data_IF_080899798863
#
_entry.id   IF_080899798863
#
_cell.length_a   1.000
_cell.length_b   1.000
_cell.length_c   1.000
_cell.angle_alpha   90.00
_cell.angle_beta   90.00
_cell.angle_gamma   90.00
#
_symmetry.space_group_name_H-M   'P 1'
#
loop_
_entity.id
_entity.type
_entity.pdbx_description
1 polymer ?
#
# COMPACT_ATOMS: atom_id res chain seq x y z
N UNK A 1 -22.33 -4.47 29.40
CA UNK A 1 -21.44 -3.81 28.67
C UNK A 1 -19.80 -4.32 28.63
N UNK A 2 -19.19 -4.92 27.26
CA UNK A 2 -18.09 -5.31 27.21
C UNK A 2 -17.31 -4.46 26.75
N UNK A 3 -16.31 -4.27 27.74
CA UNK A 3 -15.20 -3.65 27.49
C UNK A 3 -14.21 -4.20 26.78
N UNK A 4 -14.25 -4.57 25.43
CA UNK A 4 -13.80 -5.68 24.90
C UNK A 4 -13.71 -5.41 23.15
N UNK A 5 -13.18 -4.50 22.59
CA UNK A 5 -12.86 -4.53 21.70
C UNK A 5 -11.56 -3.30 21.56
N UNK A 6 -10.65 -2.91 21.54
CA UNK A 6 -9.39 -2.31 20.99
C UNK A 6 -9.01 -2.92 19.78
N UNK A 7 -9.90 -2.36 18.65
CA UNK A 7 -9.38 -2.48 17.74
C UNK A 7 -8.01 -2.31 17.63
N UNK A 8 -6.80 -3.34 17.54
CA UNK A 8 -5.83 -3.03 17.15
C UNK A 8 -5.51 -1.92 15.84
N UNK A 9 -5.11 -1.38 15.53
CA UNK A 9 -4.49 -0.78 14.44
C UNK A 9 -4.33 -1.92 13.56
N UNK A 10 -4.55 -2.17 12.39
CA UNK A 10 -4.33 -3.35 11.48
C UNK A 10 -3.15 -3.15 11.01
N UNK A 11 -1.95 -4.18 12.13
CA UNK A 11 -0.66 -3.98 12.35
C UNK A 11 0.12 -4.80 10.70
N UNK A 12 -1.01 -5.42 10.01
CA UNK A 12 -0.49 -5.48 8.42
C UNK A 12 -2.09 -6.19 8.04
N UNK A 13 -1.97 -6.25 6.63
CA UNK A 13 -3.17 -6.61 5.66
C UNK A 13 -2.98 -7.19 5.19
N UNK A 14 -3.18 -8.81 5.24
CA UNK A 14 -2.96 -9.80 3.56
C UNK A 14 -3.96 -10.18 2.95
N UNK A 15 -3.79 -10.36 1.93
CA UNK A 15 -4.63 -10.68 0.39
C UNK A 15 -4.29 -11.63 -0.93
N UNK A 16 -4.96 -11.60 -1.00
CA UNK A 16 -4.73 -12.62 -2.01
C UNK A 16 -4.85 -11.84 -3.67
N UNK A 17 -3.84 -11.35 -4.53
CA UNK A 17 -4.19 -10.29 -5.45
C UNK A 17 -4.98 -11.12 -6.57
N UNK A 18 -5.99 -10.60 -7.39
CA UNK A 18 -6.52 -11.14 -8.76
C UNK A 18 -5.37 -11.38 -9.94
N UNK A 19 -4.70 -10.42 -10.24
CA UNK A 19 -3.35 -10.31 -10.49
C UNK A 19 -1.78 -9.38 -9.99
N UNK A 20 -0.83 -9.78 -10.20
CA UNK A 20 0.62 -8.74 -10.01
C UNK A 20 1.13 -8.69 -11.52
N UNK A 21 1.23 -7.35 -11.64
CA UNK A 21 2.41 -6.74 -12.99
C UNK A 21 3.76 -6.54 -12.08
N UNK A 22 4.89 -6.98 -12.67
CA UNK A 22 6.12 -6.42 -12.55
C UNK A 22 6.78 -7.84 -12.11
N UNK A 23 6.07 -8.47 -11.65
CA UNK A 23 6.47 -9.83 -10.83
C UNK A 23 5.71 -11.16 -11.23
N UNK A 24 6.84 -12.27 -11.18
CA UNK A 24 5.56 -13.36 -11.57
C UNK A 24 5.58 -13.86 -10.44
N UNK A 25 4.24 -14.69 -10.76
CA UNK A 25 4.11 -15.92 -9.59
C UNK A 25 3.49 -15.40 -8.42
N UNK A 26 3.16 -13.98 -8.10
CA UNK A 26 3.04 -13.44 -6.60
C UNK A 26 1.57 -14.40 -6.55
N UNK A 27 2.06 -15.00 -5.28
CA UNK A 27 -0.04 -15.69 -4.64
C UNK A 27 -0.31 -15.17 -3.65
N UNK A 28 -0.01 -13.98 -3.05
CA UNK A 28 -0.02 -13.08 -1.70
C UNK A 28 0.19 -12.16 -1.20
N UNK A 29 -0.19 -10.94 -1.32
CA UNK A 29 0.63 -9.73 -0.75
C UNK A 29 0.14 -9.18 0.68
N UNK A 30 1.25 -8.82 1.55
CA UNK A 30 0.82 -8.27 2.82
C UNK A 30 1.62 -6.64 2.54
N UNK A 31 0.54 -6.11 3.27
CA UNK A 31 0.98 -4.63 2.99
C UNK A 31 1.06 -4.06 5.01
N UNK A 32 2.22 -3.60 5.17
CA UNK A 32 2.51 -3.39 6.21
C UNK A 32 2.47 -1.79 6.32
N UNK A 33 2.77 -0.87 7.32
CA UNK A 33 2.78 0.66 7.44
C UNK A 33 4.14 0.85 6.95
N UNK A 34 5.04 0.29 7.27
CA UNK A 34 6.77 0.69 6.51
C UNK A 34 6.78 -0.27 5.64
N UNK A 35 6.01 -1.39 4.81
CA UNK A 35 6.89 -1.98 3.57
C UNK A 35 5.42 -2.65 3.29
N UNK A 36 5.74 -3.37 1.74
CA UNK A 36 5.09 -4.23 1.07
C UNK A 36 6.00 -5.54 1.21
N UNK A 37 5.43 -7.08 1.38
CA UNK A 37 5.62 -7.79 1.19
C UNK A 37 5.28 -8.41 -0.16
N UNK A 38 5.76 -9.64 -0.78
CA UNK A 38 5.22 -10.15 -2.15
C UNK A 38 5.39 -11.30 -1.82
N UNK A 39 4.72 -12.65 -1.65
CA UNK A 39 4.93 -13.83 -1.52
C UNK A 39 4.66 -14.72 -2.82
N UNK A 40 5.72 -15.47 -3.34
CA UNK A 40 5.53 -16.06 -4.21
C UNK A 40 5.73 -17.61 -3.79
N UNK A 41 5.44 -18.79 -4.74
CA UNK A 41 5.78 -19.86 -4.44
C UNK A 41 7.25 -20.44 -3.55
N UNK A 42 8.34 -19.62 -4.04
CA UNK A 42 9.80 -20.13 -4.37
C UNK A 42 10.35 -18.83 -2.91
N UNK A 43 9.67 -17.98 -3.00
CA UNK A 43 10.57 -16.61 -2.94
C UNK A 43 9.45 -15.55 -2.06
N UNK A 44 9.60 -15.12 -1.02
CA UNK A 44 9.43 -13.57 -0.42
C UNK A 44 10.10 -12.18 -1.02
N UNK A 45 9.72 -11.37 -1.23
CA UNK A 45 10.54 -10.12 -1.58
C UNK A 45 9.33 -8.83 -0.78
N UNK A 46 10.79 -8.17 0.08
CA UNK A 46 10.43 -7.24 0.38
C UNK A 46 10.31 -5.87 0.37
N UNK A 47 9.92 -4.70 0.29
CA UNK A 47 9.99 -3.54 -0.33
C UNK A 47 9.80 -2.49 0.61
N UNK A 48 10.37 -1.44 1.59
CA UNK A 48 10.44 -0.51 2.28
C UNK A 48 10.11 0.12 1.72
N UNK A 49 8.75 1.15 2.31
CA UNK A 49 8.78 2.29 1.75
C UNK A 49 8.85 3.37 1.66
N UNK A 50 9.81 3.53 2.92
CA UNK A 50 10.85 4.21 2.86
C UNK A 50 11.80 4.77 1.46
N UNK A 51 11.91 3.61 1.12
CA UNK A 51 13.18 3.32 -0.29
C UNK A 51 12.45 3.95 -1.55
N UNK A 52 11.14 3.62 -1.90
CA UNK A 52 10.25 3.32 -2.84
C UNK A 52 9.99 4.51 -2.91
N UNK A 53 9.66 5.61 -1.70
CA UNK A 53 8.39 6.44 -1.49
C UNK A 53 9.40 7.95 -1.98
N UNK A 54 8.17 8.57 -3.41
CA UNK A 54 8.90 9.42 -4.35
C UNK A 54 8.72 10.94 -3.47
N UNK A 55 10.01 11.58 -3.20
CA UNK A 55 10.42 13.01 -2.32
C UNK A 55 9.89 13.91 -3.14
N UNK A 56 9.09 15.36 -2.78
CA UNK A 56 8.91 15.95 -3.10
C UNK A 56 10.33 16.93 -3.75
N UNK A 57 10.50 17.10 -4.87
CA UNK A 57 11.45 17.79 -5.10
C UNK A 57 11.62 19.28 -4.84
N UNK A 58 13.03 20.24 -4.40
CA UNK A 58 13.94 19.75 -4.05
C UNK A 58 14.76 19.02 -3.33
N UNK A 59 15.53 17.76 -3.65
CA UNK A 59 16.61 16.79 -2.84
C UNK A 59 16.79 17.02 -1.65
N UNK A 60 17.78 18.70 -1.65
CA UNK A 60 18.19 19.55 -0.21
C UNK A 60 16.86 19.50 0.51
N UNK A 61 15.69 19.47 0.33
CA UNK A 61 14.80 19.86 1.28
C UNK A 61 14.45 18.16 2.26
N UNK A 62 14.51 17.26 1.51
CA UNK A 62 14.83 16.02 2.22
C UNK A 62 15.65 15.78 3.38
N UNK A 63 17.27 16.34 2.79
CA UNK A 63 17.61 15.36 3.64
C UNK A 63 18.39 16.79 5.24
N UNK A 64 17.35 17.92 4.93
CA UNK A 64 16.85 18.97 6.02
C UNK A 64 16.05 18.16 7.05
N UNK A 65 14.80 17.83 6.28
CA UNK A 65 13.44 17.68 7.13
C UNK A 65 13.92 16.38 7.95
N UNK A 66 14.59 15.19 7.15
CA UNK A 66 14.95 14.35 8.05
C UNK A 66 16.00 14.52 8.96
N UNK A 67 17.01 15.40 9.27
CA UNK A 67 17.77 15.66 10.42
C UNK A 67 17.08 16.35 11.21
N UNK A 68 15.78 16.76 11.03
CA UNK A 68 14.86 17.46 12.30
C UNK A 68 13.77 16.50 12.50
N UNK A 69 13.78 15.26 12.49
CA UNK A 69 12.89 14.06 12.58
C UNK A 69 11.42 14.31 11.95
N UNK A 70 11.17 15.20 10.48
CA UNK A 70 10.13 15.49 10.41
C UNK A 70 9.80 14.60 9.04
N UNK A 71 9.58 13.43 8.97
CA UNK A 71 8.43 12.61 7.98
C UNK A 71 7.21 13.16 7.82
N UNK A 72 7.00 14.06 6.70
CA UNK A 72 6.22 14.31 6.29
C UNK A 72 4.87 13.09 5.64
N UNK A 73 3.54 13.12 6.52
CA UNK A 73 2.44 11.93 6.41
C UNK A 73 2.00 11.53 4.74
N UNK A 74 2.89 12.32 4.13
CA UNK A 74 1.93 12.54 2.42
C UNK A 74 2.78 12.27 1.31
N UNK A 75 4.28 10.76 1.77
CA UNK A 75 4.95 10.54 0.95
C UNK A 75 4.50 9.74 0.04
N UNK A 76 4.33 9.77 -1.51
CA UNK A 76 3.84 9.26 -2.24
C UNK A 76 4.60 7.63 -2.65
N UNK A 77 3.94 6.43 -1.95
CA UNK A 77 5.07 5.20 -2.36
C UNK A 77 4.99 4.70 -3.74
N UNK A 78 3.19 4.93 -4.60
CA UNK A 78 2.29 4.29 -5.66
C UNK A 78 1.43 5.09 -5.78
N UNK A 79 1.24 5.01 -7.28
CA UNK A 79 -0.37 4.93 -7.73
C UNK A 79 -1.33 4.49 -7.10
N UNK A 80 -2.50 4.78 -7.84
CA UNK A 80 -3.90 3.71 -7.34
C UNK A 80 -4.85 3.96 -7.93
N UNK A 81 -5.39 3.46 -8.59
CA UNK A 81 -6.92 3.62 -9.36
C UNK A 81 -8.38 2.33 -8.81
N UNK A 82 -9.13 3.82 -8.42
CA UNK A 82 -10.36 2.97 -8.04
C UNK A 82 -11.55 3.30 -8.88
N UNK A 83 -11.72 3.79 -10.15
CA UNK A 83 -12.76 3.94 -10.94
C UNK A 83 -13.16 2.71 -12.06
N UNK A 84 -11.78 2.13 -12.12
CA UNK A 84 -12.08 0.50 -12.65
C UNK A 84 -13.59 -0.70 -11.87
N UNK A 85 -13.82 -1.11 -12.93
CA UNK A 85 -14.50 -2.15 -11.63
C UNK A 85 -13.48 -3.34 -11.09
N UNK A 86 -14.21 -3.89 -9.51
CA UNK A 86 -13.29 -4.16 -8.77
C UNK A 86 -11.85 -4.80 -9.04
N UNK A 87 -12.16 -6.23 -9.73
CA UNK A 87 -10.85 -6.68 -10.59
C UNK A 87 -10.06 -5.49 -11.01
N UNK A 88 -10.07 -4.35 -11.49
CA UNK A 88 -9.34 -3.96 -12.29
C UNK A 88 -8.56 -2.67 -11.33
N UNK A 89 -9.44 -2.40 -10.25
CA UNK A 89 -8.47 -1.69 -8.83
C UNK A 89 -6.91 -1.97 -8.66
N UNK A 90 -6.44 -1.28 -8.38
CA UNK A 90 -4.81 -1.50 -8.29
C UNK A 90 -4.10 -0.55 -7.42
N UNK A 91 -2.87 -1.00 -6.90
CA UNK A 91 -2.27 -0.69 -6.58
C UNK A 91 -0.61 -0.25 -7.62
N UNK A 92 0.05 0.53 -8.25
CA UNK A 92 1.37 0.32 -8.54
C UNK A 92 2.29 1.29 -7.57
N UNK A 93 3.51 0.64 -7.21
CA UNK A 93 4.19 1.11 -6.27
C UNK A 93 5.41 1.23 -7.16
N UNK A 94 6.47 2.45 -6.78
CA UNK A 94 7.23 2.61 -7.23
C UNK A 94 8.66 2.51 -7.27
N UNK A 95 8.06 0.46 -7.14
CA UNK A 95 9.39 -0.16 -7.29
C UNK A 95 10.61 -0.47 -7.97
N UNK A 96 11.71 -0.32 -8.63
CA UNK A 96 12.25 -1.19 -9.53
C UNK A 96 12.24 -2.58 -9.97
N UNK A 97 11.73 -3.11 -11.04
CA UNK A 97 11.03 -2.60 -11.42
C UNK A 97 9.43 -2.17 -11.16
N UNK A 98 8.60 -1.24 -11.60
CA UNK A 98 7.51 -0.92 -10.98
C UNK A 98 6.46 -2.19 -10.80
N UNK A 99 5.73 -2.30 -9.44
CA UNK A 99 4.72 -3.59 -9.27
C UNK A 99 3.77 -3.25 -9.21
N UNK A 100 2.82 -3.58 -10.23
CA UNK A 100 1.29 -3.31 -10.07
C UNK A 100 0.56 -4.14 -9.63
N UNK A 101 -0.07 -4.03 -8.13
CA UNK A 101 -1.27 -5.13 -7.39
C UNK A 101 -2.58 -4.57 -7.49
N UNK A 102 -2.84 -5.75 -8.60
CA UNK A 102 -4.31 -5.63 -8.69
C UNK A 102 -5.09 -6.40 -7.43
N UNK A 103 -6.53 -5.57 -6.92
CA UNK A 103 -7.31 -6.21 -6.00
C UNK A 103 -8.37 -7.09 -6.56
N UNK A 104 -8.83 -8.39 -5.60
CA UNK A 104 -9.44 -8.92 -5.45
C UNK A 104 -10.76 -8.82 -6.36
N UNK A 105 -12.00 -9.58 -6.70
CA UNK A 105 -13.36 -8.93 -6.69
C UNK A 105 -13.88 -9.16 -5.13
N UNK A 106 -14.40 -7.72 -4.96
CA UNK A 106 -15.28 -7.68 -3.11
C UNK A 106 -16.61 -7.60 -3.82
N UNK A 107 -17.69 -7.96 -2.57
CA UNK A 107 -19.11 -7.97 -2.98
C UNK A 107 -19.69 -6.57 -3.61
N UNK A 108 -20.77 -6.39 -4.37
CA UNK A 108 -21.04 -5.08 -4.52
C UNK A 108 -21.47 -4.50 -3.68
N UNK A 109 -22.24 -5.06 -2.70
CA UNK A 109 -22.78 -4.43 -1.38
C UNK A 109 -21.77 -3.75 -0.53
N UNK A 110 -20.72 -4.24 -0.26
CA UNK A 110 -19.99 -3.89 0.93
C UNK A 110 -19.55 -2.23 0.35
N UNK A 111 -19.70 -1.63 1.56
CA UNK A 111 -19.40 0.02 1.73
C UNK A 111 -18.29 0.26 2.04
N UNK A 112 -17.86 1.35 1.13
CA UNK A 112 -16.47 1.82 0.54
C UNK A 112 -15.62 1.46 2.19
N UNK A 113 -15.72 1.81 3.18
CA UNK A 113 -14.87 1.70 4.43
C UNK A 113 -14.29 0.52 4.28
N UNK A 114 -14.97 -0.18 4.25
CA UNK A 114 -14.96 -2.07 4.43
C UNK A 114 -14.54 -2.58 3.05
N UNK A 115 -13.67 -1.77 1.84
CA UNK A 115 -13.43 -2.68 1.04
C UNK A 115 -11.92 -2.81 1.31
N UNK A 116 -11.46 -3.88 0.81
CA UNK A 116 -9.90 -4.00 0.82
C UNK A 116 -8.62 -2.68 0.54
N UNK A 117 -9.24 -1.82 -0.46
CA UNK A 117 -8.58 -0.99 -0.75
C UNK A 117 -8.57 0.13 -0.26
N UNK A 118 -9.22 0.64 0.31
CA UNK A 118 -9.53 1.58 1.47
C UNK A 118 -8.99 0.55 2.84
N UNK A 119 -8.76 -0.52 3.44
CA UNK A 119 -7.96 -0.83 4.25
C UNK A 119 -6.50 -0.91 3.91
N UNK A 120 -5.97 -1.07 2.81
CA UNK A 120 -4.67 -0.82 2.24
C UNK A 120 -3.95 0.30 2.53
N UNK A 121 -5.17 1.22 1.93
CA UNK A 121 -5.04 2.70 2.11
C UNK A 121 -4.83 3.18 3.73
N UNK A 122 -5.46 2.84 4.35
CA UNK A 122 -5.10 2.87 5.98
C UNK A 122 -4.23 1.80 6.68
N UNK A 123 -3.74 0.58 6.20
CA UNK A 123 -2.28 0.55 6.67
C UNK A 123 -1.75 1.39 6.07
N UNK A 124 -1.34 2.04 4.69
CA UNK A 124 -0.05 2.69 4.40
C UNK A 124 -0.25 4.30 4.78
N UNK A 125 -1.28 4.68 5.24
CA UNK A 125 -1.20 6.14 5.54
C UNK A 125 -0.82 6.00 7.31
N UNK A 126 -1.23 4.94 8.47
CA UNK A 126 -0.73 4.82 9.39
C UNK A 126 0.79 4.73 9.51
N UNK A 127 1.31 4.23 8.51
CA UNK A 127 2.98 4.66 8.18
C UNK A 127 3.16 5.97 8.35
N UNK A 128 2.61 6.50 7.73
CA UNK A 128 3.07 7.78 7.33
C UNK A 128 3.37 8.52 6.04
N UNK A 129 2.91 7.26 5.10
CA UNK A 129 3.00 6.79 3.34
C UNK A 129 1.71 7.31 2.67
N UNK A 130 1.52 7.91 1.46
CA UNK A 130 0.63 7.48 0.91
C UNK A 130 0.63 7.29 -0.74
N UNK A 131 -0.29 7.16 -1.02
CA UNK A 131 -0.46 6.49 -2.64
C UNK A 131 -1.26 7.97 -3.22
N UNK A 132 -0.95 8.14 -4.58
CA UNK A 132 -1.13 8.96 -5.11
C UNK A 132 -2.75 8.40 -5.99
N UNK A 133 -3.70 9.24 -5.93
CA UNK A 133 -4.98 9.18 -7.06
C UNK A 133 -4.65 9.32 -8.24
N UNK A 134 -5.05 8.51 -9.32
CA UNK A 134 -5.25 8.76 -10.81
C UNK A 134 -6.31 9.22 -11.23
N UNK A 135 -7.58 8.94 -10.27
CA UNK A 135 -8.75 9.59 -10.97
C UNK A 135 -9.06 10.02 -9.54
#
# INVERSE_FOLDING_TARGET
>A
MNPGEVRKPHDCLRFIPSRVEGLPEVAEVIVYPDRLELLSAETSLVFRFAEIAQWPRPAWLRKRLFRFGWRPRWLPVGDRDWFHPPRDRFFTFYTEPPITVFLTDEDREMGYGETLFRQVQDVIESGGFATYDLG
#
